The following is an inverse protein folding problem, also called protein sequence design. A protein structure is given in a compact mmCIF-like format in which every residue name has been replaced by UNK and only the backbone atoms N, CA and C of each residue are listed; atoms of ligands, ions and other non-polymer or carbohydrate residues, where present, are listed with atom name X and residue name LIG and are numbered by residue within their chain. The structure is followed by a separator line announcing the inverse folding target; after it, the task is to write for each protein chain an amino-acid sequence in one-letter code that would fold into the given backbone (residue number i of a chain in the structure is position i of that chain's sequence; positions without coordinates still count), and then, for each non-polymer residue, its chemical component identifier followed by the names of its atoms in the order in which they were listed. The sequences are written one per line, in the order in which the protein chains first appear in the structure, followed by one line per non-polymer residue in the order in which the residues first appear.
data_IF_680521234522
#
_entry.id   IF_680521234522
#
_cell.length_a   1.000
_cell.length_b   1.000
_cell.length_c   1.000
_cell.angle_alpha   90.00
_cell.angle_beta   90.00
_cell.angle_gamma   90.00
#
_symmetry.space_group_name_H-M   'P 1'
#
loop_
_entity.id
_entity.type
_entity.pdbx_description
1 polymer ?
#
# COMPACT_ATOMS: atom_id res chain seq x y z
N UNK A 1 10.81 10.15 12.19
CA UNK A 1 9.76 9.41 12.41
C UNK A 1 9.76 8.22 11.34
N UNK A 2 9.72 6.93 11.08
CA UNK A 2 9.52 6.22 10.28
C UNK A 2 8.09 5.74 9.95
N UNK A 3 7.64 5.77 8.64
CA UNK A 3 6.06 5.32 8.85
C UNK A 3 5.74 3.93 8.20
N UNK A 4 4.98 3.20 7.66
CA UNK A 4 4.74 2.02 7.08
C UNK A 4 5.19 2.06 5.90
N UNK A 5 6.27 0.57 5.56
CA UNK A 5 6.72 0.36 4.53
C UNK A 5 5.66 -0.59 3.64
N UNK A 6 5.77 -0.07 1.94
CA UNK A 6 5.35 -0.71 1.06
C UNK A 6 6.13 -1.49 0.14
N UNK A 7 6.61 -2.70 0.11
CA UNK A 7 7.00 -3.17 -1.00
C UNK A 7 6.81 -4.79 -1.12
N UNK A 8 5.76 -5.26 -1.95
CA UNK A 8 5.37 -6.20 -1.43
C UNK A 8 5.96 -7.33 -2.87
N UNK A 9 6.41 -8.28 -2.13
CA UNK A 9 7.10 -9.61 -3.51
C UNK A 9 6.11 -10.71 -3.59
N UNK A 10 5.52 -10.72 -4.43
CA UNK A 10 4.48 -11.95 -4.62
C UNK A 10 4.77 -12.47 -6.14
N UNK A 11 4.17 -13.90 -6.10
CA UNK A 11 4.06 -14.67 -7.20
C UNK A 11 3.61 -13.76 -8.51
N UNK A 12 4.33 -14.17 -9.71
CA UNK A 12 4.02 -13.11 -11.10
C UNK A 12 2.30 -13.21 -11.52
N UNK A 13 2.15 -14.49 -11.04
CA UNK A 13 0.55 -15.22 -11.54
C UNK A 13 -0.76 -14.67 -10.82
N UNK A 14 -0.13 -13.52 -9.41
CA UNK A 14 -1.17 -13.17 -8.70
C UNK A 14 -1.66 -11.60 -9.23
N UNK A 15 -3.10 -11.12 -9.50
CA UNK A 15 -3.59 -10.37 -9.97
C UNK A 15 -3.60 -9.17 -9.17
N UNK A 16 -3.21 -9.38 -7.00
CA UNK A 16 -3.60 -8.48 -6.30
C UNK A 16 -3.55 -9.31 -5.17
N UNK A 17 -3.61 -8.69 -4.06
CA UNK A 17 -4.33 -8.96 -2.95
C UNK A 17 -4.49 -7.77 -1.44
N UNK A 18 -5.40 -7.89 -1.02
CA UNK A 18 -5.66 -6.94 -0.07
C UNK A 18 -5.04 -7.35 1.71
N UNK A 19 -5.06 -6.30 2.31
CA UNK A 19 -4.51 -6.43 3.59
C UNK A 19 -5.10 -5.29 4.59
N UNK A 20 -5.94 -5.63 5.68
CA UNK A 20 -6.35 -4.11 6.50
C UNK A 20 -4.80 -4.43 7.87
N UNK A 21 -4.81 -3.46 7.98
CA UNK A 21 -3.20 -3.08 8.71
C UNK A 21 -3.59 -2.16 9.80
N UNK A 22 -4.15 -2.42 11.32
CA UNK A 22 -3.78 -1.28 12.36
C UNK A 22 -2.34 -1.38 12.55
N UNK A 23 -1.90 0.18 12.41
CA UNK A 23 -0.56 0.68 12.68
C UNK A 23 -1.22 1.92 13.32
N UNK A 24 -0.18 2.09 14.61
CA UNK A 24 -0.12 3.26 15.27
C UNK A 24 -1.16 4.32 15.52
N UNK A 25 -2.38 3.85 16.15
CA UNK A 25 -3.48 4.10 16.13
C UNK A 25 -4.31 4.37 14.47
N UNK A 26 -3.95 4.07 13.51
CA UNK A 26 -4.77 4.10 12.04
C UNK A 26 -4.84 2.76 11.58
N UNK A 27 -5.99 2.94 10.80
CA UNK A 27 -6.10 1.51 10.21
C UNK A 27 -5.76 1.57 8.32
N UNK A 28 -5.12 0.92 8.49
CA UNK A 28 -5.03 0.98 6.77
C UNK A 28 -5.71 0.21 5.87
N UNK A 29 -6.62 0.06 4.84
CA UNK A 29 -6.60 -1.19 3.55
C UNK A 29 -6.53 -0.69 2.78
N UNK A 30 -5.53 -1.48 2.43
CA UNK A 30 -4.48 -1.46 1.66
C UNK A 30 -4.79 -2.53 0.15
N UNK A 31 -4.99 -2.47 -0.72
CA UNK A 31 -5.22 -3.06 -2.15
C UNK A 31 -3.87 -2.85 -3.06
N UNK A 32 -3.19 -3.90 -3.18
CA UNK A 32 -2.13 -3.89 -3.98
C UNK A 32 -3.17 -5.18 -5.46
N UNK A 33 -2.50 -4.54 -6.41
CA UNK A 33 -2.76 -4.49 -8.45
C UNK A 33 -1.76 -5.07 -8.31
N UNK A 34 -1.85 -5.88 -9.18
CA UNK A 34 -0.58 -6.19 -10.44
C UNK A 34 -0.55 -6.32 -11.38
N UNK A 35 -1.24 -5.20 -12.31
CA UNK A 35 -1.74 -5.30 -13.81
C UNK A 35 -0.08 -5.82 -14.59
N UNK A 36 0.84 -5.48 -14.59
CA UNK A 36 1.91 -5.64 -14.91
C UNK A 36 2.41 -7.45 -14.63
N UNK A 37 2.09 -8.33 -13.99
CA UNK A 37 2.18 -10.01 -13.52
C UNK A 37 3.71 -9.72 -12.73
N UNK A 38 4.09 -8.74 -12.24
CA UNK A 38 5.59 -8.48 -11.49
C UNK A 38 5.89 -9.67 -10.55
N UNK A 39 6.93 -9.66 -10.09
CA UNK A 39 7.23 -10.63 -8.63
C UNK A 39 7.34 -9.42 -7.67
N UNK A 40 7.94 -8.17 -8.15
CA UNK A 40 8.72 -6.84 -7.10
C UNK A 40 8.41 -5.87 -7.85
N UNK A 41 8.32 -4.54 -7.42
CA UNK A 41 8.18 -3.54 -8.15
C UNK A 41 6.84 -2.04 -7.77
N UNK A 42 7.14 -1.41 -7.43
CA UNK A 42 5.57 -0.71 -7.01
C UNK A 42 5.96 0.94 -8.26
N UNK A 43 4.57 0.98 -9.33
CA UNK A 43 5.11 1.70 -9.65
C UNK A 43 3.88 3.18 -9.34
N UNK A 44 2.94 2.89 -8.43
CA UNK A 44 2.59 4.15 -7.62
C UNK A 44 1.81 3.61 -6.44
N UNK A 45 1.76 5.03 -5.66
CA UNK A 45 0.61 4.45 -4.11
C UNK A 45 -0.15 5.48 -4.69
N UNK A 46 -1.16 5.15 -4.03
CA UNK A 46 -2.48 6.10 -3.71
C UNK A 46 -2.92 6.30 -2.16
N UNK A 47 -2.86 6.90 -1.18
CA UNK A 47 -3.45 7.24 -0.16
C UNK A 47 -4.75 8.41 -0.51
N UNK A 48 -5.86 7.39 0.02
CA UNK A 48 -7.24 8.28 0.12
C UNK A 48 -7.08 9.06 -0.84
N UNK A 49 -7.11 8.74 -2.20
CA UNK A 49 -6.97 8.98 -4.04
C UNK A 49 -5.62 9.48 -4.29
N UNK A 50 -5.16 10.39 -2.78
CA UNK A 50 -3.63 11.60 -2.99
C UNK A 50 -2.57 10.46 -3.55
N UNK A 51 -1.70 10.94 -4.56
CA UNK A 51 -0.42 10.24 -5.00
C UNK A 51 0.40 9.92 -3.61
N UNK A 52 1.02 9.26 -3.22
CA UNK A 52 2.36 9.38 -2.23
C UNK A 52 3.73 9.29 -3.07
N UNK A 53 4.71 9.84 -2.72
CA UNK A 53 6.38 9.93 -3.29
C UNK A 53 6.67 8.69 -2.32
N UNK A 54 7.36 7.95 -2.88
CA UNK A 54 7.96 6.74 -2.01
C UNK A 54 7.40 5.95 -2.09
N UNK A 55 7.69 4.86 -0.85
CA UNK A 55 6.99 3.91 -0.72
C UNK A 55 6.73 3.70 1.05
N UNK A 56 6.52 4.76 1.86
CA UNK A 56 6.33 4.71 3.20
C UNK A 56 4.92 5.52 3.22
N UNK A 57 4.65 4.70 4.25
CA UNK A 57 3.07 5.60 4.65
C UNK A 57 3.04 6.55 5.77
N UNK A 58 2.32 7.37 5.88
CA UNK A 58 2.66 8.19 6.70
C UNK A 58 1.72 7.77 8.18
N UNK A 59 2.59 7.62 9.47
CA UNK A 59 1.43 7.30 10.52
C UNK A 59 0.54 8.67 11.00
N UNK A 60 -0.94 8.11 10.44
CA UNK A 60 -1.98 9.33 10.66
C UNK A 60 -2.36 9.91 11.93
N UNK A 61 -2.21 8.27 12.87
CA UNK A 61 -1.91 8.30 14.17
C UNK A 61 -3.53 9.24 14.90
N UNK A 62 -4.56 9.16 14.14
CA UNK A 62 -5.62 10.28 14.00
C UNK A 62 -7.34 9.00 14.15
N UNK A 63 -6.83 7.95 14.47
CA UNK A 63 -7.74 7.02 15.04
C UNK A 63 -9.13 6.45 13.91
N UNK A 64 -8.43 7.04 12.44
CA UNK A 64 -9.53 6.77 11.43
C UNK A 64 -8.84 5.14 10.55
N UNK A 65 -9.41 5.22 9.27
CA UNK A 65 -9.15 4.24 8.33
C UNK A 65 -9.00 5.04 6.87
N UNK A 66 -7.86 5.19 6.61
CA UNK A 66 -6.94 5.14 5.29
C UNK A 66 -7.24 4.14 4.10
N UNK A 67 -7.84 4.29 2.94
CA UNK A 67 -7.39 3.24 1.84
C UNK A 67 -6.54 3.65 0.65
N UNK A 68 -5.75 2.48 0.72
CA UNK A 68 -4.13 2.56 0.48
C UNK A 68 -4.61 1.54 -1.26
N UNK A 69 -4.04 2.37 -2.76
CA UNK A 69 -4.41 1.58 -3.55
C UNK A 69 -2.77 1.37 -3.82
N UNK A 70 -2.31 0.06 -4.13
CA UNK A 70 -0.86 0.18 -4.42
C UNK A 70 -0.94 -0.80 -5.89
N UNK A 71 -0.31 0.40 -6.69
CA UNK A 71 0.07 -0.58 -8.39
C UNK A 71 1.16 -0.79 -8.54
N UNK A 72 1.34 -2.32 -8.46
CA UNK A 72 2.88 -2.79 -9.31
C UNK A 72 3.47 -2.92 -10.53
N UNK A 73 4.09 -2.70 -11.05
CA UNK A 73 4.65 -2.67 -12.32
C UNK A 73 6.58 -2.27 -12.20
#
# INVERSE_FOLDING_TARGET
MRGLLIDPCIPADWDGFTVRRKFRNANYNITVQNPEHVSKGIKEILVDDEKLSGNILLAFEDGKSHNVTVIMG
#
